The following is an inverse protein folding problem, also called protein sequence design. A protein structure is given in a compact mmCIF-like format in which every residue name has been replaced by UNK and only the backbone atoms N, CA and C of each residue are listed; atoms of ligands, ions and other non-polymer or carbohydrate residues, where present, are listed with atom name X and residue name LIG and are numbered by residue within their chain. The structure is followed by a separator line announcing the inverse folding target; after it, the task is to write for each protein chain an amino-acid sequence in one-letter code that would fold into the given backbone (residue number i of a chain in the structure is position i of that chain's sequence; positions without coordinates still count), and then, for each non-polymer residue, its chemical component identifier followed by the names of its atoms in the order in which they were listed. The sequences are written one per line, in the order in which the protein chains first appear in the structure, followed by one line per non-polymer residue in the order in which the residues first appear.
data_IF_355248461897
#
_entry.id   IF_355248461897
#
_cell.length_a   1.000
_cell.length_b   1.000
_cell.length_c   1.000
_cell.angle_alpha   90.00
_cell.angle_beta   90.00
_cell.angle_gamma   90.00
#
_symmetry.space_group_name_H-M   'P 1'
#
loop_
_entity.id
_entity.type
_entity.pdbx_description
1 polymer ?
#
# COMPACT_ATOMS: atom_id res chain seq x y z
N UNK A 1 -32.46 -20.65 -1.84
CA UNK A 1 -32.05 -19.12 -0.31
C UNK A 1 -30.58 -19.63 0.05
N UNK A 2 -30.19 -20.34 0.14
CA UNK A 2 -28.45 -21.19 0.34
C UNK A 2 -27.38 -20.52 -0.80
N UNK A 3 -28.11 -20.52 -2.06
CA UNK A 3 -27.17 -19.66 -3.24
C UNK A 3 -26.77 -18.75 -3.15
N UNK A 4 -27.81 -17.52 -2.19
CA UNK A 4 -27.54 -16.39 -1.63
C UNK A 4 -26.65 -15.80 -1.01
N UNK A 5 -27.10 -16.79 0.32
CA UNK A 5 -26.43 -16.70 1.46
C UNK A 5 -24.81 -17.28 1.02
N UNK A 6 -24.69 -18.03 0.54
CA UNK A 6 -23.26 -18.69 -0.19
C UNK A 6 -22.53 -17.51 -0.85
N UNK A 7 -22.55 -16.19 -1.80
CA UNK A 7 -22.46 -15.67 -2.49
C UNK A 7 -22.55 -14.30 -1.46
N UNK A 8 -23.30 -14.25 -0.21
CA UNK A 8 -23.16 -13.15 0.98
C UNK A 8 -22.04 -13.47 1.66
N UNK A 9 -21.39 -14.14 1.91
CA UNK A 9 -21.02 -15.36 2.39
C UNK A 9 -19.47 -15.28 2.06
N UNK A 10 -19.12 -15.03 0.48
CA UNK A 10 -18.33 -15.06 -0.44
C UNK A 10 -17.68 -13.74 -0.59
N UNK A 11 -19.05 -12.60 -0.48
CA UNK A 11 -18.76 -11.49 -0.49
C UNK A 11 -17.72 -10.91 0.59
N UNK A 12 -18.42 -11.54 1.49
CA UNK A 12 -18.01 -11.05 3.52
C UNK A 12 -16.43 -11.09 3.61
N UNK A 13 -16.24 -12.54 2.81
CA UNK A 13 -14.71 -13.53 3.04
C UNK A 13 -13.63 -12.37 2.24
N UNK A 14 -14.43 -12.24 1.13
CA UNK A 14 -13.62 -10.85 0.18
C UNK A 14 -12.91 -10.00 0.52
N UNK A 15 -14.16 -9.30 1.23
CA UNK A 15 -14.03 -7.60 2.32
C UNK A 15 -13.11 -7.84 3.20
N UNK A 16 -13.12 -9.25 3.82
CA UNK A 16 -12.51 -9.58 5.03
C UNK A 16 -10.62 -9.96 5.02
N UNK A 17 -10.31 -10.09 3.74
CA UNK A 17 -8.68 -9.79 3.58
C UNK A 17 -8.66 -8.32 3.09
N UNK A 18 -9.01 -7.62 3.33
CA UNK A 18 -9.15 -6.26 2.00
C UNK A 18 -8.25 -5.41 2.51
N UNK A 19 -7.86 -5.74 3.96
CA UNK A 19 -7.13 -4.83 4.48
C UNK A 19 -5.10 -5.57 4.63
N UNK A 20 -4.71 -6.69 4.77
CA UNK A 20 -3.74 -6.97 4.45
C UNK A 20 -2.80 -6.77 3.47
N UNK A 21 -3.70 -7.05 2.70
CA UNK A 21 -2.60 -7.17 1.43
C UNK A 21 -2.19 -6.05 0.57
N UNK A 22 -2.85 -4.15 0.56
CA UNK A 22 -2.20 -3.77 0.25
C UNK A 22 -1.28 -3.06 1.67
N UNK A 23 -1.26 -3.30 2.55
CA UNK A 23 -0.16 -3.22 4.08
C UNK A 23 0.92 -4.22 3.34
N UNK A 24 0.51 -5.32 2.73
CA UNK A 24 1.83 -6.17 2.65
C UNK A 24 2.73 -5.56 1.22
N UNK A 25 1.73 -5.49 0.15
CA UNK A 25 2.15 -4.72 -1.05
C UNK A 25 3.04 -3.16 -0.61
N UNK A 26 2.74 -2.19 0.21
CA UNK A 26 3.54 -1.15 0.81
C UNK A 26 4.40 -1.69 1.11
N UNK A 27 4.45 -2.51 2.40
CA UNK A 27 6.10 -3.02 2.80
C UNK A 27 6.70 -3.85 1.77
N UNK A 28 6.59 -4.72 1.18
CA UNK A 28 7.65 -4.96 -0.01
C UNK A 28 7.91 -3.70 -0.82
N UNK A 29 6.99 -2.72 -1.46
CA UNK A 29 7.57 -1.94 -2.03
C UNK A 29 8.89 -0.62 -1.41
N UNK A 30 8.61 -0.32 0.08
CA UNK A 30 9.21 0.05 1.01
C UNK A 30 10.94 -0.47 1.18
N UNK A 31 11.11 -2.06 1.16
CA UNK A 31 11.67 -2.67 1.52
C UNK A 31 12.86 -2.40 -0.49
N UNK A 32 11.91 -2.45 -1.05
CA UNK A 32 12.57 -2.58 -2.42
C UNK A 32 13.00 -1.16 -2.46
N UNK A 33 12.73 0.42 -1.92
CA UNK A 33 13.44 1.44 -1.79
C UNK A 33 14.08 1.87 -0.96
N UNK A 34 14.52 0.89 0.06
CA UNK A 34 15.80 1.00 0.83
C UNK A 34 16.40 0.52 0.48
N UNK A 35 16.28 -1.17 -0.54
CA UNK A 35 17.44 -1.79 -1.06
C UNK A 35 18.26 -0.92 -2.64
N UNK A 36 17.32 -0.15 -2.85
CA UNK A 36 17.63 0.56 -4.83
C UNK A 36 18.34 1.76 -4.29
N UNK A 37 17.76 2.30 -3.06
CA UNK A 37 18.78 3.74 -2.20
C UNK A 37 20.37 3.22 -1.71
N UNK A 38 20.34 2.23 -1.28
CA UNK A 38 21.10 1.63 -0.29
C UNK A 38 22.40 1.10 -1.92
N UNK A 39 21.81 0.36 -2.79
CA UNK A 39 22.75 -0.24 -3.75
C UNK A 39 22.86 0.23 -5.22
N UNK A 40 21.87 0.61 -5.74
CA UNK A 40 21.82 1.02 -6.90
C UNK A 40 22.28 2.16 -6.98
N UNK A 41 22.12 3.34 -5.91
CA UNK A 41 22.18 4.26 -6.56
C UNK A 41 22.31 5.37 -7.83
N UNK A 42 21.07 5.27 -8.19
CA UNK A 42 20.43 5.18 -9.57
C UNK A 42 20.52 7.11 -9.93
N UNK A 43 21.47 7.45 -11.10
CA UNK A 43 21.05 8.47 -11.63
C UNK A 43 20.01 9.33 -11.79
N UNK A 44 19.77 10.49 -11.49
CA UNK A 44 18.56 11.10 -10.94
C UNK A 44 17.53 10.65 -11.52
N UNK A 45 17.09 10.60 -13.01
CA UNK A 45 16.13 9.89 -13.48
C UNK A 45 15.42 9.14 -13.44
N UNK A 46 16.45 8.11 -13.16
CA UNK A 46 15.86 6.79 -12.44
C UNK A 46 14.80 6.89 -11.17
N UNK A 47 15.30 7.96 -10.02
CA UNK A 47 14.63 8.06 -9.14
C UNK A 47 13.25 8.62 -9.40
N UNK A 48 13.14 9.70 -10.28
CA UNK A 48 11.53 10.20 -10.73
C UNK A 48 10.99 8.99 -10.96
N UNK A 49 11.26 7.51 -11.88
CA UNK A 49 10.29 6.49 -12.26
C UNK A 49 9.91 5.67 -10.68
N UNK A 50 10.69 5.68 -9.95
CA UNK A 50 11.00 4.73 -8.65
C UNK A 50 9.42 5.02 -7.84
N UNK A 51 8.59 6.01 -8.06
CA UNK A 51 8.01 6.24 -7.51
C UNK A 51 6.53 5.56 -8.54
N UNK A 52 6.32 5.76 -9.33
CA UNK A 52 6.04 5.40 -11.00
C UNK A 52 5.74 3.97 -11.06
N UNK A 53 7.12 3.46 -10.57
CA UNK A 53 7.07 1.66 -10.71
C UNK A 53 6.23 1.02 -9.45
N UNK A 54 6.75 1.93 -8.13
CA UNK A 54 6.17 1.08 -7.02
C UNK A 54 4.50 1.57 -6.97
N UNK A 55 4.29 2.37 -7.67
CA UNK A 55 2.53 2.37 -7.51
C UNK A 55 1.89 1.45 -9.01
N UNK A 56 2.66 1.44 -9.48
CA UNK A 56 2.27 0.30 -10.87
C UNK A 56 2.07 -0.97 -10.27
N UNK A 57 3.32 -1.55 -9.21
CA UNK A 57 2.90 -2.52 -8.76
C UNK A 57 2.13 -2.93 -7.45
N UNK A 58 1.99 -1.87 -7.12
CA UNK A 58 0.90 -1.46 -5.91
C UNK A 58 -0.22 -1.56 -6.82
N UNK A 59 -1.08 -0.89 -7.82
CA UNK A 59 -1.95 -1.29 -8.50
C UNK A 59 -2.02 -2.83 -8.99
N UNK A 60 -0.85 -3.70 -9.76
CA UNK A 60 -0.59 -4.17 -9.97
C UNK A 60 -0.99 -5.72 -9.38
N UNK A 61 -0.51 -5.40 -7.82
CA UNK A 61 -1.00 -6.46 -7.12
C UNK A 61 -2.63 -6.65 -6.43
N UNK A 62 -3.26 -5.50 -6.35
CA UNK A 62 -4.08 -5.51 -6.24
C UNK A 62 -5.45 -5.71 -7.80
N UNK A 63 -4.91 -5.63 -9.16
CA UNK A 63 -5.40 -5.98 -9.81
C UNK A 63 -5.39 -7.37 -9.96
N UNK A 64 -4.30 -8.23 -9.72
CA UNK A 64 -4.06 -9.46 -9.44
C UNK A 64 -4.83 -10.39 -8.12
N UNK A 65 -5.14 -9.35 -7.61
CA UNK A 65 -5.74 -9.70 -6.25
C UNK A 65 -7.01 -10.10 -6.59
N UNK A 66 -7.97 -9.25 -6.98
CA UNK A 66 -9.67 -9.18 -7.63
C UNK A 66 -9.24 -10.20 -9.26
N UNK A 67 -8.79 -10.36 -9.76
CA UNK A 67 -8.62 -11.67 -10.78
C UNK A 67 -8.67 -12.88 -9.41
N UNK A 68 -8.16 -12.49 -8.89
CA UNK A 68 -7.91 -14.41 -7.98
C UNK A 68 -8.75 -14.30 -7.03
N UNK A 69 -9.54 -13.08 -6.79
CA UNK A 69 -11.00 -13.64 -6.12
C UNK A 69 -12.44 -13.41 -6.40
N UNK A 70 -12.31 -13.12 -7.87
CA UNK A 70 -13.97 -12.52 -8.91
C UNK A 70 -14.21 -11.54 -8.21
N UNK A 71 -13.89 -10.82 -7.74
CA UNK A 71 -14.19 -9.56 -7.07
C UNK A 71 -13.90 -8.93 -8.47
N UNK A 72 -15.23 -8.39 -9.90
CA UNK A 72 -15.79 -8.04 -10.85
C UNK A 72 -15.10 -6.34 -11.19
N UNK A 73 -14.31 -6.22 -11.95
CA UNK A 73 -13.82 -4.81 -11.97
C UNK A 73 -14.98 -3.67 -12.16
N UNK A 74 -16.50 -4.16 -11.81
CA UNK A 74 -16.98 -3.00 -12.75
C UNK A 74 -17.81 -1.99 -11.78
N UNK A 75 -18.22 -2.27 -10.65
CA UNK A 75 -18.73 -0.90 -9.68
C UNK A 75 -18.16 -0.33 -8.38
N UNK A 76 -17.66 -1.17 -7.88
CA UNK A 76 -16.46 -0.39 -6.82
C UNK A 76 -15.87 0.88 -6.47
N UNK A 77 -15.97 1.70 -8.31
CA UNK A 77 -15.35 2.76 -8.73
C UNK A 77 -13.70 2.56 -8.23
N UNK A 78 -13.16 1.45 -7.58
CA UNK A 78 -11.28 1.56 -7.29
C UNK A 78 -10.55 1.38 -8.58
N UNK A 79 -11.17 0.90 -9.40
CA UNK A 79 -10.36 1.24 -11.20
C UNK A 79 -9.61 2.51 -11.58
N UNK A 80 -11.40 3.41 -11.18
CA UNK A 80 -11.26 4.56 -11.50
C UNK A 80 -9.91 5.70 -10.75
N UNK A 81 -10.22 5.16 -8.90
CA UNK A 81 -9.24 5.66 -8.49
C UNK A 81 -7.63 5.12 -8.47
N UNK A 82 -7.39 3.86 -9.05
CA UNK A 82 -6.12 3.76 -9.41
C UNK A 82 -5.72 3.91 -10.77
N UNK A 83 -6.44 4.20 -11.70
CA UNK A 83 -6.50 5.04 -12.94
C UNK A 83 -5.78 6.43 -12.58
N UNK A 84 -7.10 7.41 -11.73
CA UNK A 84 -6.88 8.64 -11.39
C UNK A 84 -5.45 8.88 -10.69
N UNK A 85 -4.76 7.78 -10.12
CA UNK A 85 -3.59 7.79 -9.11
C UNK A 85 -2.69 7.56 -10.22
N UNK A 86 -3.11 6.82 -11.36
CA UNK A 86 -1.93 6.42 -12.32
C UNK A 86 -1.67 8.01 -13.11
N UNK A 87 -2.64 8.74 -13.36
CA UNK A 87 -2.88 10.27 -14.17
C UNK A 87 -2.09 10.85 -13.27
N UNK A 88 -2.19 10.88 -12.06
CA UNK A 88 -1.52 11.91 -11.47
C UNK A 88 -0.20 12.38 -11.74
N UNK A 89 0.36 11.55 -12.23
CA UNK A 89 2.18 11.96 -12.78
C UNK A 89 1.63 12.17 -14.09
N UNK A 90 0.74 12.77 -14.62
CA UNK A 90 0.61 13.34 -15.85
C UNK A 90 -0.16 14.32 -15.95
N UNK A 91 -0.25 15.14 -14.98
CA UNK A 91 -0.97 16.23 -14.58
C UNK A 91 0.42 17.40 -14.72
N UNK A 92 0.17 18.42 -14.78
CA UNK A 92 1.10 19.37 -14.76
C UNK A 92 1.80 19.69 -13.66
N UNK A 93 1.35 19.61 -12.73
CA UNK A 93 2.40 19.29 -11.54
C UNK A 93 2.32 18.13 -10.95
N UNK A 94 1.85 16.98 -11.72
CA UNK A 94 2.02 15.40 -11.71
C UNK A 94 3.67 15.10 -11.96
N UNK A 95 4.30 15.08 -12.77
CA UNK A 95 5.70 15.23 -12.34
C UNK A 95 6.84 16.01 -11.51
N UNK A 96 6.06 17.04 -11.31
CA UNK A 96 6.84 17.73 -9.98
C UNK A 96 6.56 17.37 -8.52
N UNK A 97 5.27 16.95 -8.28
CA UNK A 97 5.13 16.58 -7.19
C UNK A 97 5.88 15.53 -6.59
N UNK A 98 6.05 14.25 -7.19
CA UNK A 98 7.03 13.13 -6.95
C UNK A 98 8.45 14.23 -6.24
N UNK A 99 8.94 15.08 -7.20
CA UNK A 99 10.05 15.74 -6.60
C UNK A 99 10.73 16.37 -5.44
N UNK A 100 9.15 16.29 -4.63
CA UNK A 100 9.18 17.31 -3.58
C UNK A 100 8.35 15.70 -2.72
N UNK A 101 7.90 15.21 -2.78
CA UNK A 101 7.47 14.16 -2.11
C UNK A 101 7.87 13.13 -1.78
N UNK A 102 8.81 12.74 -2.38
CA UNK A 102 9.33 11.11 -2.60
C UNK A 102 7.98 9.77 -2.73
N UNK A 103 8.81 8.41 -3.05
CA UNK A 103 7.85 7.40 -3.73
C UNK A 103 6.94 7.09 -2.48
N UNK A 104 7.67 7.57 -1.18
CA UNK A 104 6.73 6.87 -0.29
C UNK A 104 5.13 7.79 0.20
N UNK A 105 4.95 9.06 0.02
CA UNK A 105 4.25 10.02 -0.08
C UNK A 105 3.18 9.14 -0.93
N UNK A 106 3.61 8.50 -2.56
CA UNK A 106 2.95 8.06 -3.46
C UNK A 106 1.89 6.83 -2.73
N UNK A 107 3.07 6.09 -2.25
CA UNK A 107 2.42 5.10 -1.40
C UNK A 107 1.26 5.39 -0.33
N UNK A 108 1.84 6.19 0.46
CA UNK A 108 0.70 6.76 1.34
C UNK A 108 -0.35 7.21 0.85
N UNK A 109 -0.35 8.27 -0.02
CA UNK A 109 -1.68 8.42 -0.40
C UNK A 109 -2.18 7.50 -1.31
N UNK A 110 -1.94 6.64 -2.09
CA UNK A 110 -2.30 5.23 -2.28
C UNK A 110 -3.47 4.48 -0.85
N UNK A 111 -2.64 4.23 0.30
CA UNK A 111 -3.15 3.67 1.32
C UNK A 111 -4.14 5.12 1.76
N UNK A 112 -4.14 5.67 1.61
CA UNK A 112 -5.34 7.02 2.33
C UNK A 112 -6.15 6.77 1.82
N UNK A 113 -6.41 6.27 0.01
CA UNK A 113 -7.66 6.56 -0.93
C UNK A 113 -8.27 5.33 -0.57
N UNK A 114 -7.46 4.20 -0.61
CA UNK A 114 -8.16 2.80 -0.43
C UNK A 114 -8.51 3.25 1.26
N UNK A 115 -7.87 3.45 2.26
CA UNK A 115 -8.82 3.62 3.58
C UNK A 115 -10.23 4.41 3.64
N UNK A 116 -9.82 5.47 2.95
CA UNK A 116 -10.97 6.26 3.16
C UNK A 116 -12.12 5.85 2.43
N UNK A 117 -11.82 5.39 1.15
CA UNK A 117 -12.65 4.61 0.43
C UNK A 117 -13.57 2.95 0.92
N UNK A 118 -12.55 2.43 2.02
CA UNK A 118 -13.03 1.34 2.66
C UNK A 118 -13.55 1.94 4.11
N UNK A 119 -13.91 3.08 4.50
CA UNK A 119 -13.59 3.25 5.61
C UNK A 119 -12.94 3.08 6.82
N UNK A 120 -11.80 2.12 6.85
CA UNK A 120 -10.88 1.32 7.42
C UNK A 120 -9.71 2.32 7.74
N UNK A 121 -9.72 2.90 9.10
CA UNK A 121 -8.79 3.68 9.75
C UNK A 121 -7.17 2.91 9.58
N UNK A 122 -7.52 1.56 9.65
CA UNK A 122 -6.11 0.45 9.32
C UNK A 122 -5.46 1.15 7.84
N UNK A 123 -6.10 1.70 7.53
CA UNK A 123 -5.32 1.56 5.86
C UNK A 123 -4.89 3.22 5.72
N UNK A 124 -6.00 4.59 6.25
CA UNK A 124 -5.68 5.63 5.58
C UNK A 124 -4.66 6.16 6.84
N UNK A 125 -4.50 5.85 8.20
CA UNK A 125 -4.12 6.33 9.51
C UNK A 125 -2.39 5.59 8.65
N UNK A 126 -2.07 4.68 8.52
CA UNK A 126 -0.53 4.49 8.49
C UNK A 126 -0.32 5.03 6.48
N UNK A 127 -1.17 5.49 5.74
CA UNK A 127 -1.19 5.83 4.77
C UNK A 127 -0.82 7.25 5.09
N UNK A 128 -1.61 8.14 5.89
CA UNK A 128 -1.17 9.63 6.33
C UNK A 128 0.45 9.62 6.86
N UNK A 129 0.83 8.29 7.85
CA UNK A 129 2.14 8.60 8.01
C UNK A 129 3.40 8.55 7.05
N UNK A 130 2.94 7.66 6.01
CA UNK A 130 3.62 7.60 5.05
C UNK A 130 3.85 8.75 4.09
N UNK A 131 2.58 9.25 3.92
CA UNK A 131 2.31 10.54 3.06
C UNK A 131 3.19 11.90 4.09
N UNK A 132 3.31 12.24 5.03
CA UNK A 132 4.17 13.22 6.22
C UNK A 132 5.67 12.78 6.11
N UNK A 133 5.71 11.10 6.11
CA UNK A 133 7.05 10.50 5.89
C UNK A 133 7.89 11.20 4.30
N UNK A 134 7.41 10.85 3.65
CA UNK A 134 7.89 11.15 2.35
C UNK A 134 8.98 12.11 2.11
N UNK A 135 8.06 13.37 2.20
CA UNK A 135 8.90 14.49 2.08
C UNK A 135 9.68 15.03 3.30
N UNK A 136 9.70 14.24 4.09
CA UNK A 136 10.47 14.19 5.56
C UNK A 136 11.76 13.70 4.83
N UNK A 137 12.05 12.29 4.49
CA UNK A 137 12.39 11.56 3.57
C UNK A 137 13.65 12.53 2.38
N UNK A 138 12.60 12.64 1.82
CA UNK A 138 12.80 13.03 0.33
C UNK A 138 14.06 14.47 0.48
N UNK A 139 13.28 15.47 0.97
CA UNK A 139 14.30 16.95 1.27
C UNK A 139 15.03 16.84 2.15
N UNK A 140 15.69 15.33 2.26
CA UNK A 140 16.77 15.22 3.00
C UNK A 140 16.57 15.60 4.67
N UNK A 141 15.27 15.58 5.18
CA UNK A 141 15.06 15.98 6.49
C UNK A 141 15.98 15.02 7.27
N UNK A 142 16.00 13.98 7.05
CA UNK A 142 16.13 12.54 7.54
C UNK A 142 18.06 12.55 7.60
N UNK A 143 18.30 12.93 6.68
CA UNK A 143 19.56 13.97 7.11
C UNK A 143 20.11 14.67 8.27
N UNK A 144 19.30 16.05 8.10
CA UNK A 144 19.71 17.22 8.66
C UNK A 144 19.55 16.62 10.38
N UNK A 145 18.36 15.72 10.79
CA UNK A 145 17.85 15.41 11.80
C UNK A 145 18.44 14.47 12.60
N UNK A 146 18.74 13.63 11.79
CA UNK A 146 19.59 12.40 12.39
C UNK A 146 21.33 12.05 12.18
N UNK A 147 21.75 13.30 11.60
CA UNK A 147 23.18 13.32 10.70
C UNK A 147 23.94 12.45 12.01
N UNK A 148 23.77 12.01 13.56
CA UNK A 148 24.64 11.19 14.64
C UNK A 148 24.66 9.89 14.06
N UNK A 149 23.83 9.30 13.30
CA UNK A 149 23.47 7.80 12.73
C UNK A 149 24.69 7.37 11.76
N UNK A 150 25.46 6.39 12.03
CA UNK A 150 25.95 6.00 11.35
C UNK A 150 25.67 5.37 10.03
N UNK A 151 25.00 5.02 9.48
CA UNK A 151 24.16 4.76 8.62
C UNK A 151 23.35 5.64 7.97
N UNK A 152 23.14 5.60 6.29
CA UNK A 152 22.36 6.50 5.73
C UNK A 152 21.09 6.68 6.29
N UNK A 153 19.94 8.07 7.10
CA UNK A 153 19.77 8.12 7.76
C UNK A 153 18.32 7.96 6.81
N UNK A 154 18.23 8.07 5.95
CA UNK A 154 17.11 7.64 4.74
C UNK A 154 17.24 6.42 4.47
N UNK A 155 17.90 5.66 4.39
CA UNK A 155 17.74 4.37 4.37
C UNK A 155 17.42 3.54 5.89
N UNK A 156 17.79 4.07 6.81
CA UNK A 156 17.20 3.57 8.20
C UNK A 156 16.00 4.39 8.49
N UNK A 157 15.42 5.25 8.18
CA UNK A 157 14.04 5.67 8.33
C UNK A 157 13.20 4.74 6.78
N UNK A 158 13.35 4.39 6.04
CA UNK A 158 13.15 3.42 5.45
C UNK A 158 12.70 2.04 5.74
N UNK A 159 13.30 1.57 6.32
CA UNK A 159 13.62 0.60 6.77
C UNK A 159 13.31 0.27 8.11
N UNK A 160 13.11 0.91 9.15
CA UNK A 160 12.03 1.61 10.09
C UNK A 160 11.08 1.47 9.62
N UNK A 161 10.35 2.11 8.73
CA UNK A 161 9.27 2.38 8.06
C UNK A 161 8.61 0.88 7.81
N UNK A 162 9.38 0.41 6.74
CA UNK A 162 9.11 -1.08 6.27
C UNK A 162 9.10 -1.68 7.69
N UNK A 163 9.65 -1.96 8.74
CA UNK A 163 8.86 -2.82 9.53
C UNK A 163 8.09 -2.61 10.46
N UNK A 164 7.67 -1.48 10.68
CA UNK A 164 6.31 -1.18 11.14
C UNK A 164 5.26 -1.54 9.77
N UNK A 165 5.33 -1.17 8.82
CA UNK A 165 4.64 -2.10 8.06
C UNK A 165 4.56 -3.52 7.90
N UNK A 166 5.49 -3.90 7.94
CA UNK A 166 5.68 -5.53 8.13
C UNK A 166 4.71 -5.73 9.58
N UNK A 167 4.94 -5.51 11.05
CA UNK A 167 4.12 -5.51 11.81
C UNK A 167 2.81 -5.36 11.77
N UNK A 168 2.18 -3.97 10.83
CA UNK A 168 0.47 -4.04 10.64
C UNK A 168 -0.02 -4.90 9.63
N UNK A 169 0.88 -5.66 9.02
CA UNK A 169 0.73 -6.77 7.57
C UNK A 169 0.47 -8.06 8.77
N UNK A 170 1.42 -8.28 9.82
CA UNK A 170 1.21 -9.32 10.40
C UNK A 170 -0.06 -9.74 11.35
N UNK A 171 -0.17 -8.48 11.81
CA UNK A 171 -0.96 -8.05 12.62
C UNK A 171 -2.54 -8.23 11.90
N UNK A 172 -2.59 -7.82 10.89
CA UNK A 172 -3.85 -7.45 10.07
C UNK A 172 -4.36 -9.15 9.82
N UNK A 173 -3.23 -9.96 9.41
CA UNK A 173 -3.04 -11.19 8.99
C UNK A 173 -3.85 -12.32 10.03
N UNK A 174 -3.46 -12.15 11.54
CA UNK A 174 -3.48 -12.42 12.38
C UNK A 174 -5.13 -12.52 12.82
N UNK A 175 -5.73 -11.16 12.95
CA UNK A 175 -6.81 -10.46 12.74
C UNK A 175 -8.00 -11.58 12.01
N UNK A 176 -7.19 -11.52 10.30
CA UNK A 176 -8.06 -12.27 9.41
C UNK A 176 -8.25 -13.44 10.10
N UNK A 177 -7.31 -14.54 10.13
CA UNK A 177 -7.59 -15.58 10.92
C UNK A 177 -7.97 -15.99 11.92
N UNK A 178 -8.28 -15.21 13.12
CA UNK A 178 -8.76 -15.28 14.06
C UNK A 178 -10.66 -15.25 13.60
N UNK A 179 -10.64 -14.57 12.97
CA UNK A 179 -12.31 -14.53 12.11
C UNK A 179 -13.14 -14.77 11.18
N UNK A 180 -11.15 -16.24 10.43
CA UNK A 180 -12.42 -17.60 9.99
C UNK A 180 -12.51 -18.70 10.97
N UNK A 181 -13.48 -18.41 11.20
CA UNK A 181 -14.44 -19.43 11.96
C UNK A 181 -14.82 -20.49 10.47
N UNK A 182 -14.46 -21.65 10.60
CA UNK A 182 -15.31 -22.36 9.66
C UNK A 182 -16.49 -22.23 9.63
N UNK A 183 -17.62 -22.19 8.81
CA UNK A 183 -19.01 -22.14 9.05
C UNK A 183 -19.24 -23.83 8.95
N UNK A 184 -20.20 -24.21 10.18
CA UNK A 184 -20.56 -25.98 10.26
C UNK A 184 -20.84 -26.16 9.33
N UNK A 185 -20.25 -27.42 8.62
CA UNK A 185 -21.13 -28.19 8.03
C UNK A 185 -21.98 -28.50 8.33
N UNK A 186 -23.28 -27.92 6.97
CA UNK A 186 -24.38 -28.38 7.03
C UNK A 186 -24.99 -29.84 7.86
N UNK A 187 -25.31 -30.25 8.82
CA UNK A 187 -25.83 -30.70 9.90
C UNK A 187 -26.88 -32.01 8.37
N UNK A 188 -26.69 -32.87 7.97
CA UNK A 188 -27.69 -33.77 7.06
C UNK A 188 -29.14 -33.89 7.69
N UNK A 189 -30.54 -33.59 7.06
CA UNK A 189 -31.75 -33.68 7.37
C UNK A 189 -31.65 -35.09 8.10
#
# INVERSE_FOLDING_TARGET
MTSYLVRILERERAARHARSIPLAAVTVALVVLAAVGRYLRLPGLWDAFLPGLTFLLVVAAMAVQRALRGAGNGRDGYGLVAVGLLLVPFLPFGLVAPLFVGAEALLGAGLVVLGWRGRDRGLWVPGLVLLALGPFVHLNGAAITLFWLPADPGVAVRVATAVAFAVLTGRAIRIERRRSTPVPAEVPA
#
